data_IF_642544017699
#
_entry.id   IF_642544017699
#
_cell.length_a   1.000
_cell.length_b   1.000
_cell.length_c   1.000
_cell.angle_alpha   90.00
_cell.angle_beta   90.00
_cell.angle_gamma   90.00
#
_symmetry.space_group_name_H-M   'P 1'
#
loop_
_entity.id
_entity.type
_entity.pdbx_description
1 polymer ?
#
# COMPACT_ATOMS: atom_id res chain seq x y z
N UNK A 1 -22.74 -15.50 16.41
CA UNK A 1 -22.59 -14.49 15.58
C UNK A 1 -23.10 -13.45 15.75
N UNK A 2 -22.09 -12.59 15.77
CA UNK A 2 -21.90 -11.34 16.13
C UNK A 2 -21.99 -10.72 14.82
N UNK A 3 -23.46 -10.18 14.65
CA UNK A 3 -23.79 -9.31 13.20
C UNK A 3 -22.47 -8.06 13.01
N UNK A 4 -21.24 -8.18 12.03
CA UNK A 4 -20.40 -6.70 12.28
C UNK A 4 -21.25 -6.12 10.93
N UNK A 5 -20.72 -4.79 11.18
CA UNK A 5 -21.10 -3.60 10.35
C UNK A 5 -20.63 -3.79 9.02
N UNK A 6 -21.29 -3.59 7.95
CA UNK A 6 -20.73 -3.50 7.22
C UNK A 6 -19.72 -2.29 6.59
N UNK A 7 -18.66 -2.07 6.42
CA UNK A 7 -17.94 -1.14 5.97
C UNK A 7 -18.28 -0.31 4.97
N UNK A 8 -17.71 1.06 4.94
CA UNK A 8 -17.86 1.63 4.02
C UNK A 8 -17.24 1.26 2.81
N UNK A 9 -17.76 1.58 1.51
CA UNK A 9 -16.89 2.03 0.31
C UNK A 9 -15.51 3.13 -0.01
N UNK A 10 -14.82 2.79 -0.03
CA UNK A 10 -13.76 4.11 -0.24
C UNK A 10 -14.55 5.09 -0.98
N UNK A 11 -14.92 4.68 -1.65
CA UNK A 11 -15.83 5.91 -2.68
C UNK A 11 -16.61 7.12 -1.62
N UNK A 12 -17.43 6.40 -1.07
CA UNK A 12 -18.30 7.07 0.20
C UNK A 12 -16.89 7.69 1.32
N UNK A 13 -15.84 7.11 1.57
CA UNK A 13 -14.91 7.69 2.43
C UNK A 13 -14.07 8.89 1.92
N UNK A 14 -13.62 9.04 1.05
CA UNK A 14 -13.31 9.53 -0.04
C UNK A 14 -14.52 11.46 -0.33
N UNK A 15 -15.46 11.14 -0.53
CA UNK A 15 -16.71 12.01 -0.59
C UNK A 15 -16.27 12.68 1.05
N UNK A 16 -16.69 12.25 1.63
CA UNK A 16 -16.66 12.47 3.26
C UNK A 16 -15.53 13.63 3.58
N UNK A 17 -14.37 12.79 3.55
CA UNK A 17 -12.69 13.50 3.67
C UNK A 17 -12.49 15.21 2.65
N UNK A 18 -13.36 14.52 1.25
CA UNK A 18 -13.81 15.51 0.73
C UNK A 18 -14.73 17.13 0.92
N UNK A 19 -15.47 16.82 1.87
CA UNK A 19 -16.81 17.32 2.79
C UNK A 19 -16.32 18.02 3.88
N UNK A 20 -14.74 17.92 4.10
CA UNK A 20 -14.41 18.33 5.61
C UNK A 20 -14.43 16.73 6.90
N UNK A 21 -15.24 16.46 6.95
CA UNK A 21 -15.32 15.40 7.69
C UNK A 21 -14.47 14.04 8.10
N UNK A 22 -14.75 14.19 9.07
CA UNK A 22 -13.25 13.03 9.68
C UNK A 22 -13.99 11.53 9.48
N UNK A 23 -13.48 10.44 8.78
CA UNK A 23 -13.29 8.92 8.77
C UNK A 23 -12.56 8.78 9.66
N UNK A 24 -13.00 6.87 9.87
CA UNK A 24 -11.87 5.72 10.44
C UNK A 24 -11.50 5.32 9.43
N UNK A 25 -10.23 5.09 9.34
CA UNK A 25 -8.87 3.90 8.67
C UNK A 25 -8.69 2.98 9.76
N UNK A 26 -8.87 1.91 9.58
CA UNK A 26 -8.23 0.57 10.32
C UNK A 26 -6.76 -0.43 9.48
N UNK A 27 -5.87 -0.30 9.87
CA UNK A 27 -4.83 -1.09 9.11
C UNK A 27 -5.08 -2.72 9.71
N UNK A 28 -4.34 -3.56 8.82
CA UNK A 28 -4.47 -4.91 8.89
C UNK A 28 -4.33 -5.29 10.43
N UNK A 29 -5.07 -6.28 11.07
CA UNK A 29 -5.29 -7.08 12.09
C UNK A 29 -3.44 -7.67 12.55
N UNK A 30 -2.82 -8.01 11.47
CA UNK A 30 -1.42 -8.45 11.34
C UNK A 30 -0.22 -7.55 11.76
N UNK A 31 -1.12 -6.11 11.55
CA UNK A 31 0.24 -4.79 11.53
C UNK A 31 -0.27 -4.35 12.99
N UNK A 32 -0.30 -2.92 12.94
CA UNK A 32 -1.14 -2.38 14.23
C UNK A 32 -2.65 -2.89 14.96
N UNK A 33 -3.24 -3.02 14.16
CA UNK A 33 -4.67 -3.80 14.52
C UNK A 33 -5.54 -2.07 15.10
N UNK A 34 -4.96 -0.98 14.64
CA UNK A 34 -5.33 -0.02 15.33
C UNK A 34 -6.64 0.69 14.79
N UNK A 35 -7.17 1.76 15.04
CA UNK A 35 -8.09 3.00 14.09
C UNK A 35 -7.81 4.30 14.17
N UNK A 36 -8.13 4.39 13.29
CA UNK A 36 -7.33 6.08 13.52
C UNK A 36 -8.47 7.09 12.74
N UNK A 37 -9.07 8.08 13.70
CA UNK A 37 -9.73 9.21 13.03
C UNK A 37 -8.77 10.09 12.33
N UNK A 38 -8.80 9.95 11.10
CA UNK A 38 -8.60 10.97 9.70
C UNK A 38 -9.77 12.09 9.09
N UNK A 39 -8.94 12.73 8.83
CA UNK A 39 -9.54 14.25 8.09
C UNK A 39 -8.29 14.40 7.31
N UNK A 40 -8.92 15.83 6.40
CA UNK A 40 -7.80 16.06 5.14
C UNK A 40 -7.37 17.77 5.94
N UNK A 41 -6.28 17.71 6.23
CA UNK A 41 -5.57 18.76 6.97
C UNK A 41 -5.69 20.01 6.34
N UNK A 42 -6.28 20.41 5.52
CA UNK A 42 -6.85 21.96 4.63
C UNK A 42 -8.31 22.21 5.46
N UNK A 43 -8.83 21.26 5.90
CA UNK A 43 -10.38 21.17 6.74
C UNK A 43 -10.10 21.15 7.70
N UNK A 44 -8.84 21.32 8.81
CA UNK A 44 -8.72 21.18 9.88
C UNK A 44 -8.90 22.26 10.77
N UNK A 45 -9.88 22.00 12.04
CA UNK A 45 -10.72 22.90 12.70
C UNK A 45 -10.08 22.81 14.09
N UNK A 46 -10.58 24.16 15.31
CA UNK A 46 -10.22 23.82 16.73
C UNK A 46 -11.43 22.70 17.18
N UNK A 47 -12.10 22.21 16.64
CA UNK A 47 -13.79 21.56 17.16
C UNK A 47 -12.76 19.98 16.70
N UNK A 48 -12.02 19.49 15.48
CA UNK A 48 -11.92 18.68 15.41
C UNK A 48 -10.54 18.15 15.91
N UNK A 49 -9.72 19.29 16.16
CA UNK A 49 -8.64 18.90 17.19
C UNK A 49 -9.08 18.79 18.64
N UNK A 50 -10.21 18.99 18.90
CA UNK A 50 -10.61 19.39 20.11
C UNK A 50 -11.63 17.15 20.57
N UNK A 51 -12.29 17.06 19.31
CA UNK A 51 -12.57 15.93 19.03
C UNK A 51 -11.78 14.99 19.26
N UNK A 52 -11.02 14.92 18.45
CA UNK A 52 -9.68 14.24 18.37
C UNK A 52 -9.05 14.07 19.72
N UNK A 53 -8.67 15.04 20.64
CA UNK A 53 -7.92 14.80 21.79
C UNK A 53 -9.31 14.46 22.60
N UNK A 54 -10.53 14.47 22.16
CA UNK A 54 -11.39 13.63 23.23
C UNK A 54 -11.68 12.32 23.35
N UNK A 55 -11.96 12.35 22.47
CA UNK A 55 -12.65 10.99 21.33
C UNK A 55 -11.83 10.09 21.06
N UNK A 56 -10.66 10.19 20.38
CA UNK A 56 -9.30 9.64 20.31
C UNK A 56 -7.97 9.39 21.32
N UNK A 57 -7.89 10.43 21.47
CA UNK A 57 -7.34 10.55 22.96
C UNK A 57 -5.58 10.26 22.50
N UNK A 58 -5.46 9.25 21.54
CA UNK A 58 -4.00 8.98 20.60
C UNK A 58 -3.54 10.64 20.76
N UNK A 59 -2.25 10.09 19.64
CA UNK A 59 -1.09 11.34 19.60
C UNK A 59 -1.73 12.07 17.86
N UNK A 60 -2.45 13.48 18.12
CA UNK A 60 -2.54 13.75 16.96
C UNK A 60 -1.43 14.41 16.28
N UNK A 61 -1.39 13.64 15.12
CA UNK A 61 -0.42 13.82 14.19
C UNK A 61 -1.05 14.18 12.81
N UNK A 62 0.19 14.53 11.80
CA UNK A 62 0.06 15.87 11.17
C UNK A 62 0.71 14.26 9.37
N UNK A 63 -0.18 13.48 9.43
CA UNK A 63 0.21 13.21 7.76
C UNK A 63 1.05 14.20 6.70
N UNK A 64 1.87 14.18 6.03
CA UNK A 64 2.22 14.92 4.39
C UNK A 64 2.96 14.31 3.95
N UNK A 65 3.07 14.33 2.66
CA UNK A 65 4.22 14.33 1.51
C UNK A 65 5.35 14.37 1.63
N UNK A 66 6.37 13.63 1.24
CA UNK A 66 7.82 14.32 1.62
C UNK A 66 8.13 15.31 1.05
N UNK A 67 7.45 15.93 -0.84
CA UNK A 67 7.37 17.33 -1.25
C UNK A 67 6.88 18.64 -0.22
N UNK A 68 6.02 18.47 0.41
CA UNK A 68 5.26 19.40 1.48
C UNK A 68 6.31 19.31 2.72
N UNK A 69 7.22 18.34 3.10
CA UNK A 69 7.93 18.31 4.36
C UNK A 69 9.12 18.88 3.76
N UNK A 70 9.39 18.58 2.78
CA UNK A 70 10.89 19.52 1.98
C UNK A 70 10.66 20.78 1.80
N UNK A 71 9.72 21.65 1.54
CA UNK A 71 8.72 22.72 0.96
C UNK A 71 9.22 23.15 2.68
N UNK A 72 8.84 22.75 3.22
CA UNK A 72 8.71 23.27 4.88
C UNK A 72 9.77 23.53 5.83
N UNK A 73 10.59 22.21 5.10
CA UNK A 73 12.30 22.00 5.96
C UNK A 73 12.58 21.45 7.06
N UNK A 74 11.45 20.39 6.72
CA UNK A 74 11.30 19.31 7.84
C UNK A 74 12.23 18.03 7.87
N UNK A 75 12.85 18.04 8.71
CA UNK A 75 13.83 16.89 8.69
C UNK A 75 12.70 15.61 9.18
N UNK A 76 13.25 14.59 9.25
CA UNK A 76 12.89 13.30 10.64
C UNK A 76 13.94 13.78 11.53
N UNK A 77 13.24 13.40 12.82
CA UNK A 77 14.11 13.61 13.63
C UNK A 77 14.70 13.01 14.35
N UNK A 78 14.56 11.54 13.66
CA UNK A 78 15.70 10.75 14.56
C UNK A 78 16.22 9.87 12.90
N UNK A 79 17.67 9.98 12.77
CA UNK A 79 18.39 9.20 11.17
C UNK A 79 17.95 7.70 11.50
N UNK A 80 18.48 6.83 12.60
CA UNK A 80 17.94 5.91 12.23
C UNK A 80 16.83 5.17 13.14
N UNK A 81 15.72 5.25 12.52
CA UNK A 81 14.58 4.42 13.32
C UNK A 81 14.36 3.20 13.48
N UNK A 82 13.90 2.62 14.69
CA UNK A 82 14.30 1.53 15.18
C UNK A 82 12.97 0.95 15.47
N UNK A 83 11.95 1.36 15.08
CA UNK A 83 10.47 1.55 15.42
C UNK A 83 9.90 0.39 14.62
N UNK A 84 9.40 -0.84 14.94
CA UNK A 84 8.88 -1.62 14.27
C UNK A 84 7.96 -1.61 12.93
N UNK A 85 7.46 -0.48 13.23
CA UNK A 85 6.59 0.03 11.99
C UNK A 85 7.17 0.79 11.07
N UNK A 86 8.36 1.48 11.27
CA UNK A 86 8.84 2.45 10.69
C UNK A 86 8.22 3.64 10.11
N UNK A 87 7.20 4.12 11.55
CA UNK A 87 6.80 5.25 11.52
C UNK A 87 7.60 6.72 11.63
N UNK A 88 7.52 7.30 10.51
CA UNK A 88 8.51 8.47 9.95
C UNK A 88 8.65 10.08 10.66
N UNK A 89 8.33 9.93 11.94
CA UNK A 89 8.39 11.23 12.20
C UNK A 89 9.50 12.28 12.44
N UNK A 90 8.92 13.60 12.12
CA UNK A 90 9.50 14.38 11.49
C UNK A 90 9.75 15.63 12.87
N UNK A 91 10.47 16.88 12.81
CA UNK A 91 10.62 17.27 14.15
C UNK A 91 9.13 18.14 14.32
N UNK A 92 8.89 18.07 15.38
CA UNK A 92 7.39 18.46 16.03
C UNK A 92 7.17 20.68 15.89
N UNK A 93 6.44 20.82 15.42
CA UNK A 93 5.76 21.76 14.48
C UNK A 93 5.48 23.09 15.78
N UNK A 94 5.32 23.84 15.66
CA UNK A 94 4.02 24.95 15.96
C UNK A 94 4.16 26.34 14.88
N UNK A 95 3.12 26.62 14.60
CA UNK A 95 2.60 28.13 13.83
C UNK A 95 3.65 29.42 14.82
N UNK A 96 4.38 29.68 13.73
CA UNK A 96 5.00 30.87 14.09
C UNK A 96 4.50 32.14 14.79
N UNK A 97 2.48 32.38 14.63
CA UNK A 97 1.90 33.42 14.86
C UNK A 97 0.32 32.88 14.55
N UNK A 98 -0.27 33.35 15.41
CA UNK A 98 -1.96 33.55 15.88
C UNK A 98 -1.71 32.20 16.81
N UNK A 99 -0.92 31.48 17.85
CA UNK A 99 -0.53 30.89 18.38
C UNK A 99 -0.20 31.25 19.93
N UNK A 100 -0.58 30.65 21.33
CA UNK A 100 -0.09 31.55 22.56
C UNK A 100 0.94 29.97 23.04
N UNK A 101 0.55 29.32 24.11
CA UNK A 101 1.56 27.93 24.39
C UNK A 101 1.75 26.67 23.12
N UNK A 102 0.64 26.96 22.31
CA UNK A 102 0.23 25.96 20.84
C UNK A 102 -0.42 24.84 21.46
N UNK A 103 -0.26 24.27 22.63
CA UNK A 103 -1.25 23.27 22.74
C UNK A 103 -2.95 23.16 22.74
N UNK A 104 -3.46 24.12 22.85
CA UNK A 104 -4.69 24.55 22.78
C UNK A 104 -5.43 23.69 20.99
N UNK A 105 -6.66 23.09 21.56
CA UNK A 105 -7.21 22.84 19.92
C UNK A 105 -7.05 24.01 19.21
N UNK A 106 -7.52 25.35 18.87
CA UNK A 106 -7.30 26.58 18.67
C UNK A 106 -5.79 26.14 18.60
N UNK A 107 -4.66 26.66 18.95
CA UNK A 107 -3.56 26.87 18.74
C UNK A 107 -2.97 25.77 17.88
N UNK A 108 -3.19 23.97 18.05
CA UNK A 108 -3.18 23.37 17.13
C UNK A 108 -3.48 22.95 15.55
N UNK A 109 -5.22 23.49 15.72
CA UNK A 109 -5.87 24.15 14.57
C UNK A 109 -4.98 25.04 13.54
N UNK A 110 -4.43 26.06 14.34
CA UNK A 110 -4.14 26.90 14.12
C UNK A 110 -2.57 26.48 12.77
N UNK A 111 -1.33 25.93 13.84
CA UNK A 111 -0.51 25.30 13.27
C UNK A 111 -0.78 24.75 12.14
N UNK A 112 -1.59 23.79 12.15
CA UNK A 112 -2.11 22.53 10.89
C UNK A 112 -1.91 23.68 9.83
N UNK A 113 -2.94 25.18 10.07
CA UNK A 113 -3.36 25.38 8.60
C UNK A 113 -2.22 26.19 8.27
N UNK A 114 -1.14 26.50 9.33
CA UNK A 114 -0.37 27.06 8.69
C UNK A 114 0.42 25.94 7.89
N UNK A 115 1.18 25.13 8.17
CA UNK A 115 1.84 23.85 7.13
C UNK A 115 0.75 23.73 6.16
N UNK A 116 -0.45 23.72 6.29
CA UNK A 116 -0.82 23.16 4.75
C UNK A 116 -1.35 24.25 4.03
N UNK A 117 -1.15 25.67 4.18
CA UNK A 117 -1.47 26.60 3.55
C UNK A 117 -0.97 26.51 2.20
N UNK A 118 -1.20 26.79 0.86
CA UNK A 118 -1.08 26.91 -0.43
C UNK A 118 0.53 27.77 -0.60
N UNK A 119 0.63 28.58 0.23
CA UNK A 119 2.60 29.27 -0.20
C UNK A 119 3.05 29.34 1.37
N UNK A 120 3.24 28.11 2.02
CA UNK A 120 3.30 28.06 3.51
C UNK A 120 5.09 27.75 3.11
N UNK A 121 5.52 28.62 3.68
CA UNK A 121 7.34 28.57 4.28
C UNK A 121 7.69 28.17 5.36
N UNK A 122 8.78 27.37 5.71
CA UNK A 122 9.65 27.02 6.73
C UNK A 122 9.18 27.88 7.87
N UNK A 123 9.43 29.53 7.63
CA UNK A 123 9.59 30.77 8.47
C UNK A 123 8.15 30.62 8.80
N UNK A 124 7.18 29.62 8.79
CA UNK A 124 5.81 29.82 9.01
C UNK A 124 5.55 29.48 10.54
N UNK A 125 6.73 28.70 10.59
CA UNK A 125 6.84 27.07 11.79
C UNK A 125 8.02 27.50 11.99
N UNK A 126 7.92 26.74 13.90
CA UNK A 126 9.00 26.86 14.39
C UNK A 126 9.26 25.28 15.05
N UNK A 127 9.68 25.20 15.50
CA UNK A 127 10.41 24.00 16.27
C UNK A 127 11.42 24.22 17.74
N UNK A 128 10.85 23.15 18.45
CA UNK A 128 9.90 22.16 18.66
C UNK A 128 8.33 22.60 19.08
N UNK A 129 7.61 21.90 18.69
CA UNK A 129 6.00 22.65 18.78
C UNK A 129 5.30 20.77 19.25
N UNK A 130 3.99 21.40 19.45
CA UNK A 130 2.59 20.46 19.48
C UNK A 130 1.97 19.59 18.56
N UNK A 131 1.53 20.10 16.99
CA UNK A 131 1.83 19.09 16.27
C UNK A 131 2.83 18.52 15.81
N UNK A 132 2.66 17.28 15.24
CA UNK A 132 3.89 15.85 15.13
C UNK A 132 3.25 15.41 13.63
N UNK A 133 4.08 15.85 12.51
CA UNK A 133 4.38 15.61 11.43
C UNK A 133 4.54 14.31 10.92
N UNK A 134 4.13 13.89 10.01
CA UNK A 134 4.45 12.51 9.75
C UNK A 134 4.92 12.44 8.12
N UNK A 135 6.08 11.85 7.49
CA UNK A 135 6.57 12.27 6.18
C UNK A 135 5.78 10.76 5.49
N UNK A 136 5.27 10.96 4.66
CA UNK A 136 4.22 9.58 4.21
C UNK A 136 5.80 9.15 2.68
N UNK A 137 5.94 8.14 2.58
CA UNK A 137 6.22 7.38 1.33
C UNK A 137 5.77 7.90 0.03
N UNK A 138 7.20 7.99 -1.10
CA UNK A 138 6.23 7.90 -2.34
C UNK A 138 6.02 6.77 -2.82
N UNK A 139 4.18 7.10 -3.39
CA UNK A 139 3.44 6.15 -3.92
C UNK A 139 2.71 5.75 -2.66
N UNK A 140 2.64 6.50 -1.77
CA UNK A 140 1.59 6.25 -0.37
C UNK A 140 1.21 4.59 0.00
N UNK A 141 0.05 4.49 -0.05
CA UNK A 141 -0.52 2.67 0.33
C UNK A 141 0.00 2.01 -0.41
N UNK A 142 0.73 2.28 -1.61
CA UNK A 142 1.01 1.09 -2.90
C UNK A 142 2.62 0.99 -2.30
N UNK A 143 3.04 1.90 -1.91
CA UNK A 143 4.56 1.56 -1.13
C UNK A 143 4.54 1.37 0.26
N UNK A 144 4.15 1.74 1.05
CA UNK A 144 3.57 1.57 2.53
C UNK A 144 2.24 1.47 3.18
N UNK A 145 2.09 0.53 3.37
CA UNK A 145 0.04 0.43 4.29
C UNK A 145 0.16 0.67 5.71
N UNK A 146 0.44 2.23 6.02
CA UNK A 146 0.27 2.65 7.06
C UNK A 146 -0.68 3.75 7.03
N UNK A 147 -1.27 4.20 8.21
CA UNK A 147 -2.05 5.27 8.37
C UNK A 147 -1.43 6.80 7.99
N UNK A 148 -0.23 7.23 8.30
CA UNK A 148 0.04 8.48 7.43
C UNK A 148 0.33 8.25 6.02
N UNK A 149 0.75 7.12 5.01
CA UNK A 149 0.47 6.57 3.52
C UNK A 149 -1.32 6.92 3.23
N UNK A 150 -2.41 6.46 3.67
CA UNK A 150 -3.50 6.46 3.87
C UNK A 150 -4.13 7.77 4.10
N UNK A 151 -3.51 8.62 4.79
CA UNK A 151 -4.24 9.77 4.98
C UNK A 151 -3.83 10.71 3.85
N UNK A 152 -2.73 10.55 3.51
CA UNK A 152 -1.73 11.62 2.61
C UNK A 152 -2.95 11.60 1.04
N UNK A 153 -3.04 9.81 0.87
CA UNK A 153 -3.95 9.47 -0.12
C UNK A 153 -5.22 9.76 -0.35
N UNK A 154 -6.01 9.35 1.28
CA UNK A 154 -7.32 9.94 0.68
C UNK A 154 -7.25 11.48 0.90
N UNK A 155 -6.75 12.28 1.08
CA UNK A 155 -6.56 13.56 0.74
C UNK A 155 -6.69 14.25 -0.50
N UNK A 156 -5.70 13.37 -0.91
CA UNK A 156 -5.61 13.61 -2.70
C UNK A 156 -6.51 13.45 -3.26
N UNK A 157 -6.94 11.90 -2.63
CA UNK A 157 -8.19 11.78 -3.43
C UNK A 157 -9.70 12.09 -3.48
N UNK A 158 -9.52 12.77 -2.80
CA UNK A 158 -10.82 13.89 -2.10
C UNK A 158 -10.58 15.19 -2.99
N UNK A 159 -9.05 15.65 -3.71
CA UNK A 159 -8.60 17.16 -4.31
C UNK A 159 -8.63 17.73 -2.98
N UNK A 160 -8.32 17.55 -2.23
CA UNK A 160 -7.50 18.74 -1.09
C UNK A 160 -5.89 18.53 -1.12
N UNK A 161 -5.26 19.21 -0.34
CA UNK A 161 -3.53 18.93 -0.49
C UNK A 161 -3.20 17.46 0.43
N UNK A 162 -2.42 17.19 0.02
CA UNK A 162 -2.26 15.72 0.33
C UNK A 162 -1.66 15.62 1.45
N UNK A 163 -1.87 16.24 2.24
CA UNK A 163 -1.99 16.20 3.91
C UNK A 163 -2.97 16.14 4.67
N UNK A 164 -2.65 15.32 6.18
CA UNK A 164 -3.91 14.67 6.76
C UNK A 164 -4.00 15.13 7.97
N UNK A 165 -4.40 15.05 9.18
CA UNK A 165 -4.48 15.00 10.67
C UNK A 165 -5.29 13.55 10.99
N UNK A 166 -4.16 12.75 12.01
CA UNK A 166 -4.73 11.54 12.43
C UNK A 166 -3.97 11.67 13.92
N UNK A 167 -5.36 10.59 14.63
CA UNK A 167 -5.11 10.36 15.81
C UNK A 167 -5.93 9.33 16.60
N UNK A 168 -4.68 7.95 16.99
CA UNK A 168 -5.34 6.58 17.34
C UNK A 168 -6.20 6.88 18.18
N UNK A 169 -7.53 5.91 17.98
CA UNK A 169 -8.78 5.98 18.71
C UNK A 169 -8.30 4.56 19.88
N UNK A 170 -8.66 5.31 21.70
CA UNK A 170 -8.58 4.65 22.10
C UNK A 170 -9.64 4.16 23.58
N UNK A 171 -9.65 3.15 24.11
CA UNK A 171 -11.12 3.04 24.94
C UNK A 171 -11.00 3.82 26.20
N UNK A 172 -12.34 3.33 26.85
CA UNK A 172 -12.19 4.75 28.09
C UNK A 172 -10.84 3.75 29.43
N UNK A 173 -10.34 2.56 29.11
CA UNK A 173 -10.07 2.23 29.71
C UNK A 173 -7.83 2.26 29.72
N UNK A 174 -8.05 2.98 28.49
CA UNK A 174 -6.53 3.03 27.76
C UNK A 174 -6.10 2.31 27.09
N UNK A 175 -6.86 1.17 26.44
CA UNK A 175 -6.51 0.34 25.58
C UNK A 175 -7.00 1.06 24.00
N UNK A 176 -6.10 -0.14 23.52
CA UNK A 176 -6.61 0.50 21.97
C UNK A 176 -7.74 -0.13 21.52
N UNK A 177 -8.33 0.90 21.24
CA UNK A 177 -9.77 0.18 20.36
C UNK A 177 -9.59 -0.59 19.25
N UNK A 178 -10.12 -1.93 19.06
CA UNK A 178 -10.36 -2.84 17.85
C UNK A 178 -11.41 -2.59 17.05
N UNK A 179 -11.61 -3.79 16.25
CA UNK A 179 -12.66 -3.25 15.33
C UNK A 179 -14.05 -3.26 15.54
N UNK A 180 -14.54 -4.27 16.61
CA UNK A 180 -15.72 -4.40 17.33
C UNK A 180 -15.57 -2.48 18.23
N UNK A 181 -14.75 -2.41 18.95
CA UNK A 181 -14.93 -1.04 19.22
C UNK A 181 -14.99 0.12 18.76
N UNK A 182 -14.53 0.30 17.32
CA UNK A 182 -14.39 1.16 16.36
C UNK A 182 -15.57 1.14 15.68
N UNK A 183 -16.30 -0.31 15.30
CA UNK A 183 -17.32 -0.21 14.82
C UNK A 183 -18.41 0.63 15.54
N UNK A 184 -18.76 0.70 16.63
CA UNK A 184 -19.54 1.20 17.94
C UNK A 184 -19.01 2.54 17.91
N UNK A 185 -18.09 3.17 17.93
CA UNK A 185 -17.89 4.44 18.03
C UNK A 185 -17.97 5.06 16.63
N UNK A 186 -18.06 4.22 15.70
CA UNK A 186 -18.09 5.02 14.08
C UNK A 186 -20.49 4.73 14.29
N UNK A 187 -20.58 4.37 14.60
CA UNK A 187 -21.95 4.71 14.73
C UNK A 187 -22.62 5.27 15.66
N UNK A 188 -21.79 5.27 16.84
CA UNK A 188 -22.19 6.61 17.93
C UNK A 188 -22.00 8.07 17.38
N UNK A 189 -20.48 8.34 16.57
CA UNK A 189 -20.26 9.77 16.27
C UNK A 189 -20.95 10.28 14.70
N UNK A 190 -21.69 9.11 14.15
CA UNK A 190 -22.11 9.23 12.66
C UNK A 190 -20.89 9.22 11.84
N UNK A 191 -19.78 8.51 11.87
CA UNK A 191 -18.23 8.02 11.22
C UNK A 191 -18.54 7.21 10.31
N UNK A 192 -18.09 7.39 9.15
CA UNK A 192 -17.57 6.68 8.05
C UNK A 192 -16.49 5.24 8.55
N UNK A 193 -16.66 3.89 8.11
CA UNK A 193 -14.79 3.33 8.42
C UNK A 193 -14.82 2.47 7.28
N UNK A 194 -12.95 2.02 7.05
CA UNK A 194 -13.15 1.50 6.63
C UNK A 194 -11.72 1.06 6.59
N UNK A 195 -10.97 0.30 5.61
CA UNK A 195 -9.85 -0.33 5.86
C UNK A 195 -8.39 0.28 4.79
N UNK A 196 -7.52 0.31 5.41
CA UNK A 196 -6.11 0.49 4.18
C UNK A 196 -6.31 -0.78 2.78
N UNK A 197 -6.74 -1.59 3.54
CA UNK A 197 -6.59 -3.12 2.87
C UNK A 197 -7.27 -2.51 1.17
N UNK A 198 -8.67 -2.33 1.65
CA UNK A 198 -9.81 -1.53 0.73
C UNK A 198 -9.38 -0.33 -0.42
N UNK A 199 -8.65 0.53 0.82
CA UNK A 199 -8.04 1.78 0.09
C UNK A 199 -6.72 1.79 -0.94
N UNK A 200 -6.26 0.73 -1.04
CA UNK A 200 -5.43 -0.19 -1.53
C UNK A 200 -5.61 -0.97 -2.97
N UNK A 201 -6.44 -1.56 -2.95
CA UNK A 201 -7.40 -2.00 -3.43
C UNK A 201 -7.90 -0.98 -4.49
N UNK A 202 -9.10 0.20 -3.65
CA UNK A 202 -9.47 0.69 -4.53
C UNK A 202 -8.43 1.61 -5.48
N UNK A 203 -7.20 2.28 -5.07
CA UNK A 203 -6.11 2.88 -6.40
C UNK A 203 -5.79 1.64 -6.97
N UNK A 204 -5.55 0.10 -6.97
CA UNK A 204 -4.88 -0.33 -7.53
C UNK A 204 -6.13 -0.36 -8.51
N UNK A 205 -7.32 -0.16 -8.90
CA UNK A 205 -8.12 -0.33 -10.06
C UNK A 205 -8.61 1.37 -10.19
N UNK A 206 -8.63 2.11 -9.70
CA UNK A 206 -8.85 3.17 -10.63
C UNK A 206 -7.80 4.27 -10.97
N UNK A 207 -6.41 3.73 -10.75
CA UNK A 207 -4.51 3.74 -11.19
C UNK A 207 -4.24 3.33 -11.71
N UNK A 208 -3.25 3.59 -13.17
CA UNK A 208 -2.80 3.24 -13.76
C UNK A 208 -1.08 3.62 -13.04
N UNK A 209 -0.10 2.12 -12.31
CA UNK A 209 0.63 2.62 -12.16
C UNK A 209 1.91 2.14 -12.63
N UNK A 210 1.71 1.17 -13.66
CA UNK A 210 2.82 0.57 -14.76
C UNK A 210 2.32 1.06 -16.21
N UNK A 211 3.54 1.61 -16.32
CA UNK A 211 3.70 1.63 -17.84
C UNK A 211 4.35 0.95 -18.80
N UNK A 212 3.77 0.32 -20.09
CA UNK A 212 4.97 -0.60 -21.14
C UNK A 212 5.66 0.71 -21.52
N UNK A 213 7.01 0.33 -21.51
CA UNK A 213 7.94 1.22 -22.38
C UNK A 213 8.64 0.62 -23.61
N UNK A 214 8.93 -0.77 -23.71
CA UNK A 214 9.62 -1.10 -25.19
C UNK A 214 8.86 -2.37 -25.03
N UNK A 215 8.97 -3.12 -26.32
CA UNK A 215 8.50 -4.54 -26.54
C UNK A 215 9.69 -4.77 -27.58
N UNK A 216 10.35 -5.92 -27.61
CA UNK A 216 10.93 -6.51 -27.99
C UNK A 216 10.16 -8.31 -28.38
N UNK A 217 11.35 -8.83 -29.49
CA UNK A 217 11.17 -10.48 -29.57
C UNK A 217 12.94 -10.96 -28.97
N UNK A 218 12.08 -11.53 -27.97
CA UNK A 218 13.54 -12.35 -27.46
C UNK A 218 13.79 -14.01 -27.50
N UNK A 219 14.57 -14.43 -28.00
CA UNK A 219 14.72 -15.42 -28.40
C UNK A 219 15.23 -16.56 -27.19
N UNK A 220 14.65 -17.72 -26.93
CA UNK A 220 15.25 -18.28 -25.75
C UNK A 220 15.58 -19.98 -25.81
N UNK A 221 16.04 -20.36 -24.89
CA UNK A 221 15.86 -22.03 -24.68
C UNK A 221 14.15 -22.54 -25.11
N UNK A 222 13.50 -21.79 -24.75
CA UNK A 222 11.89 -22.58 -25.10
C UNK A 222 11.08 -22.17 -26.08
N UNK A 223 11.73 -21.31 -26.78
CA UNK A 223 11.17 -20.44 -28.04
C UNK A 223 11.12 -19.03 -28.21
N UNK A 224 10.37 -18.21 -29.09
CA UNK A 224 10.86 -16.87 -29.47
C UNK A 224 9.85 -16.01 -28.47
N UNK A 225 9.68 -15.63 -27.55
CA UNK A 225 9.04 -14.92 -26.43
C UNK A 225 8.75 -13.35 -27.17
N UNK A 226 7.56 -12.76 -27.51
CA UNK A 226 7.44 -11.08 -27.29
C UNK A 226 7.65 -10.44 -25.62
N UNK A 227 8.96 -9.86 -25.48
CA UNK A 227 9.28 -9.15 -23.82
C UNK A 227 8.71 -7.93 -24.29
N UNK A 228 7.86 -7.81 -23.49
CA UNK A 228 7.52 -6.34 -22.70
C UNK A 228 7.91 -6.05 -21.63
N UNK A 229 8.76 -4.50 -21.62
CA UNK A 229 8.77 -3.94 -20.35
C UNK A 229 8.54 -2.94 -20.31
N UNK A 230 8.09 -3.31 -18.64
CA UNK A 230 7.10 -2.49 -18.13
C UNK A 230 7.67 -1.15 -16.98
N UNK A 231 7.59 -0.28 -16.84
CA UNK A 231 7.63 0.84 -15.81
C UNK A 231 7.06 0.86 -14.33
N UNK A 232 7.16 0.61 -13.05
CA UNK A 232 6.24 0.90 -12.32
C UNK A 232 6.92 2.77 -11.91
N UNK A 233 5.66 3.46 -11.57
CA UNK A 233 6.16 4.88 -11.26
C UNK A 233 6.26 5.63 -10.19
N UNK A 234 6.02 3.76 -9.23
CA UNK A 234 5.48 4.04 -7.75
C UNK A 234 7.24 3.82 -7.16
N UNK A 235 7.63 2.51 -7.27
CA UNK A 235 8.85 2.17 -6.68
C UNK A 235 9.76 2.03 -7.41
N UNK A 236 9.72 2.82 -9.00
CA UNK A 236 11.17 3.01 -10.19
C UNK A 236 11.45 1.65 -10.49
N UNK A 237 10.65 0.08 -9.90
CA UNK A 237 11.21 -1.04 -10.61
C UNK A 237 10.67 -0.85 -12.08
N UNK A 238 11.52 -2.05 -12.31
CA UNK A 238 11.08 -2.41 -13.93
C UNK A 238 11.22 -3.94 -13.70
N UNK A 239 10.04 -4.71 -14.65
CA UNK A 239 9.19 -5.55 -14.39
C UNK A 239 9.05 -6.25 -15.86
N UNK A 240 8.97 -7.08 -16.41
CA UNK A 240 9.20 -8.11 -17.27
C UNK A 240 7.41 -8.45 -17.89
N UNK A 241 6.88 -8.70 -19.23
CA UNK A 241 6.07 -9.73 -19.03
C UNK A 241 6.55 -10.21 -20.50
N UNK A 242 6.40 -11.60 -20.85
CA UNK A 242 7.27 -12.58 -21.81
C UNK A 242 5.78 -13.35 -22.36
N UNK A 243 5.19 -13.25 -22.94
CA UNK A 243 3.83 -13.61 -24.38
C UNK A 243 4.74 -14.55 -25.22
N UNK A 244 3.64 -15.64 -25.49
CA UNK A 244 3.93 -16.37 -26.44
C UNK A 244 2.02 -16.42 -27.27
N UNK A 245 2.26 -16.45 -28.45
CA UNK A 245 1.12 -16.73 -29.15
C UNK A 245 -0.25 -15.36 -28.82
N UNK A 246 -0.83 -15.31 -29.62
CA UNK A 246 -1.87 -14.58 -29.28
C UNK A 246 -3.09 -14.16 -28.44
N UNK A 247 -2.76 -13.51 -27.33
CA UNK A 247 -3.48 -13.67 -26.33
C UNK A 247 -4.88 -12.47 -26.37
N UNK A 248 -6.04 -13.47 -26.07
CA UNK A 248 -7.50 -12.19 -26.11
C UNK A 248 -8.19 -12.45 -24.74
N UNK A 249 -8.90 -11.38 -24.32
CA UNK A 249 -9.76 -11.40 -23.27
C UNK A 249 -10.83 -12.84 -23.12
N UNK A 250 -11.57 -13.19 -23.95
CA UNK A 250 -11.90 -14.36 -24.14
C UNK A 250 -11.83 -15.70 -23.61
N UNK A 251 -10.66 -15.98 -24.00
CA UNK A 251 -10.07 -17.41 -23.69
C UNK A 251 -9.23 -17.54 -23.05
N UNK A 252 -9.38 -18.33 -21.90
CA UNK A 252 -8.20 -18.90 -20.99
C UNK A 252 -6.63 -19.07 -21.68
N UNK A 253 -5.85 -18.73 -21.05
CA UNK A 253 -4.41 -18.83 -21.36
C UNK A 253 -3.59 -19.34 -20.33
N UNK A 254 -2.53 -19.34 -19.98
CA UNK A 254 -1.65 -20.05 -19.11
C UNK A 254 -1.11 -18.67 -18.52
N UNK A 255 -1.30 -18.31 -17.34
CA UNK A 255 -0.45 -17.57 -16.56
C UNK A 255 0.52 -17.56 -15.87
N UNK A 256 1.75 -16.98 -15.56
CA UNK A 256 2.35 -17.17 -14.43
C UNK A 256 2.81 -15.81 -13.97
N UNK A 257 2.06 -14.92 -12.91
CA UNK A 257 3.03 -14.06 -12.10
C UNK A 257 3.84 -14.76 -11.00
N UNK A 258 5.24 -14.46 -11.39
CA UNK A 258 6.39 -14.66 -10.82
C UNK A 258 7.08 -13.44 -10.09
N UNK A 259 7.77 -13.53 -9.00
CA UNK A 259 8.63 -12.86 -7.76
C UNK A 259 9.85 -13.13 -7.95
N UNK A 260 10.82 -12.62 -8.83
CA UNK A 260 12.48 -12.89 -9.05
C UNK A 260 13.04 -13.59 -8.02
N UNK A 261 13.44 -14.66 -7.90
CA UNK A 261 14.53 -15.21 -6.91
C UNK A 261 16.03 -15.93 -6.84
N UNK A 262 17.26 -14.83 -6.78
CA UNK A 262 17.92 -15.58 -7.54
C UNK A 262 18.49 -16.90 -7.15
N UNK A 263 18.02 -17.52 -6.03
CA UNK A 263 19.06 -18.75 -5.92
C UNK A 263 17.99 -19.78 -6.82
N UNK A 264 16.34 -19.51 -6.97
CA UNK A 264 15.98 -20.50 -7.58
C UNK A 264 15.90 -20.55 -9.21
N UNK A 265 16.13 -19.11 -9.63
CA UNK A 265 15.90 -19.13 -11.12
C UNK A 265 17.06 -18.64 -11.77
N UNK A 266 18.38 -18.33 -10.83
CA UNK A 266 19.71 -18.19 -12.10
C UNK A 266 20.42 -19.31 -11.65
N UNK A 267 20.51 -19.99 -9.89
CA UNK A 267 21.17 -21.47 -9.60
C UNK A 267 20.42 -22.80 -9.54
N UNK A 268 19.16 -22.42 -10.26
CA UNK A 268 18.59 -23.51 -10.31
C UNK A 268 18.00 -24.32 -8.57
N UNK A 269 18.28 -23.79 -7.66
CA UNK A 269 17.87 -24.56 -6.22
C UNK A 269 16.62 -25.07 -6.19
N UNK A 270 16.54 -26.02 -5.43
CA UNK A 270 15.27 -26.84 -5.28
C UNK A 270 14.81 -26.67 -3.55
N UNK A 271 13.82 -27.02 -3.46
CA UNK A 271 13.53 -26.94 -1.94
C UNK A 271 12.42 -28.05 -1.81
N UNK A 272 12.71 -29.45 -0.58
CA UNK A 272 12.37 -30.57 -0.99
C UNK A 272 10.34 -30.69 -1.05
N UNK A 273 9.67 -29.49 -0.36
CA UNK A 273 8.85 -29.24 -0.46
C UNK A 273 8.01 -28.02 -0.99
N UNK A 274 8.52 -27.74 -2.04
CA UNK A 274 8.18 -25.72 -2.66
C UNK A 274 6.69 -26.72 -3.55
N UNK A 275 6.19 -25.93 -3.18
CA UNK A 275 5.18 -26.61 -4.17
C UNK A 275 4.90 -25.09 -5.72
N UNK A 276 5.38 -24.04 -5.16
CA UNK A 276 5.67 -23.35 -6.42
C UNK A 276 6.17 -23.74 -7.31
N UNK A 277 5.42 -22.99 -8.71
CA UNK A 277 5.78 -23.12 -10.20
C UNK A 277 7.55 -22.52 -10.05
N UNK A 278 8.81 -23.06 -10.53
CA UNK A 278 9.80 -22.72 -10.86
C UNK A 278 9.73 -21.79 -12.25
N UNK A 279 10.60 -20.58 -12.39
CA UNK A 279 10.22 -19.80 -13.66
C UNK A 279 10.58 -20.87 -14.96
N UNK A 280 11.42 -20.94 -14.90
CA UNK A 280 12.22 -22.47 -15.95
C UNK A 280 10.46 -22.98 -16.81
N UNK A 281 10.36 -23.83 -15.60
CA UNK A 281 8.66 -24.66 -15.87
C UNK A 281 8.00 -23.80 -16.06
N UNK A 282 7.53 -22.75 -15.80
CA UNK A 282 6.57 -22.00 -15.77
C UNK A 282 6.73 -21.39 -17.74
N UNK A 283 8.14 -20.97 -17.92
CA UNK A 283 8.05 -20.33 -19.33
C UNK A 283 8.05 -21.74 -20.27
N UNK A 284 8.67 -23.21 -19.86
CA UNK A 284 8.54 -24.22 -20.74
C UNK A 284 7.07 -24.40 -21.43
N UNK A 285 6.13 -24.37 -19.90
CA UNK A 285 4.61 -24.74 -20.09
C UNK A 285 4.21 -23.90 -21.00
N UNK A 286 4.26 -22.76 -21.05
CA UNK A 286 3.94 -21.25 -21.64
C UNK A 286 4.32 -21.81 -23.47
N UNK A 287 5.53 -22.35 -23.50
CA UNK A 287 5.88 -22.66 -24.63
C UNK A 287 5.07 -23.85 -25.67
N UNK A 288 5.48 -25.01 -24.32
CA UNK A 288 4.57 -26.09 -24.88
C UNK A 288 2.87 -26.24 -25.30
N UNK A 289 2.08 -25.02 -24.37
CA UNK A 289 1.03 -24.86 -25.18
C UNK A 289 0.49 -23.88 -26.34
N UNK A 290 2.12 -23.20 -27.04
CA UNK A 290 2.50 -21.99 -28.02
C UNK A 290 1.50 -20.61 -27.57
N UNK A 291 0.83 -20.50 -26.36
CA UNK A 291 0.47 -19.72 -25.75
C UNK A 291 -0.13 -19.32 -24.51
N UNK A 292 0.32 -18.14 -23.71
CA UNK A 292 0.22 -17.66 -22.80
C UNK A 292 1.47 -16.48 -22.28
N UNK A 293 1.32 -16.10 -20.74
CA UNK A 293 2.00 -15.15 -20.41
C UNK A 293 3.17 -15.33 -19.17
N UNK A 294 4.01 -15.16 -19.07
CA UNK A 294 5.01 -14.99 -17.65
C UNK A 294 5.29 -13.50 -17.40
N UNK A 295 4.63 -13.21 -16.46
CA UNK A 295 5.13 -11.86 -15.78
C UNK A 295 6.22 -11.73 -14.35
N UNK A 296 6.96 -11.21 -14.65
CA UNK A 296 8.25 -11.22 -13.89
C UNK A 296 8.28 -9.99 -13.11
N UNK A 297 7.60 -9.83 -12.20
CA UNK A 297 7.83 -8.71 -10.79
C UNK A 297 9.24 -8.91 -10.02
N UNK A 298 9.67 -7.55 -10.92
CA UNK A 298 11.02 -7.68 -10.12
C UNK A 298 10.89 -6.35 -8.57
N UNK A 299 11.03 -7.46 -7.31
CA UNK A 299 11.08 -6.66 -6.14
C UNK A 299 12.48 -5.27 -5.50
N UNK A 300 12.65 -4.25 -6.04
CA UNK A 300 14.04 -4.00 -5.52
C UNK A 300 14.03 -4.05 -4.12
N UNK A 301 13.56 -4.62 -3.19
CA UNK A 301 14.15 -4.99 -2.39
C UNK A 301 15.02 -6.32 -1.91
N UNK A 302 14.09 -6.78 -3.32
CA UNK A 302 14.83 -9.04 -3.11
C UNK A 302 16.03 -8.71 -3.87
N UNK A 303 16.44 -7.33 -4.57
CA UNK A 303 18.19 -7.35 -5.21
C UNK A 303 19.17 -6.87 -4.03
N UNK A 304 19.05 -6.79 -2.78
CA UNK A 304 19.81 -6.27 -2.30
C UNK A 304 20.37 -6.70 -0.92
N UNK A 305 19.10 -8.38 -0.47
CA UNK A 305 19.89 -8.73 0.59
C UNK A 305 19.68 -10.20 0.19
N UNK A 306 20.96 -10.56 -0.46
CA UNK A 306 21.06 -12.23 -0.58
C UNK A 306 21.54 -12.73 0.25
N UNK A 307 22.34 -12.23 1.26
CA UNK A 307 22.08 -13.01 2.92
C UNK A 307 21.44 -13.16 3.72
N UNK A 308 20.07 -12.67 4.04
CA UNK A 308 18.79 -12.97 4.66
C UNK A 308 18.27 -14.30 3.51
N UNK A 309 18.35 -13.86 2.02
CA UNK A 309 17.47 -14.85 1.41
C UNK A 309 18.37 -16.40 1.14
N UNK A 310 19.87 -16.48 0.95
CA UNK A 310 20.48 -17.57 1.79
C UNK A 310 20.01 -18.43 3.09
N UNK A 311 19.78 -17.06 3.96
CA UNK A 311 19.58 -17.99 5.30
C UNK A 311 18.07 -18.29 5.07
N UNK A 312 17.07 -17.69 5.18
CA UNK A 312 15.49 -18.46 4.60
C UNK A 312 15.43 -19.66 3.99
N UNK A 313 16.31 -19.28 2.94
CA UNK A 313 16.37 -20.90 2.07
C UNK A 313 16.61 -22.16 2.90
N UNK A 314 17.96 -21.83 4.10
CA UNK A 314 18.90 -23.15 4.74
C UNK A 314 17.97 -23.21 5.51
N UNK A 315 17.06 -21.95 6.28
CA UNK A 315 16.17 -22.54 8.00
C UNK A 315 15.30 -23.25 7.82
N UNK A 316 15.26 -24.25 8.22
CA UNK A 316 14.21 -24.96 8.16
C UNK A 316 12.86 -24.85 9.11
N UNK A 317 13.10 -23.54 10.05
CA UNK A 317 12.53 -23.77 11.45
C UNK A 317 12.09 -22.53 11.69
N UNK A 318 11.76 -21.63 11.15
CA UNK A 318 11.14 -20.41 11.03
C UNK A 318 10.75 -19.75 9.80
N UNK A 319 8.91 -20.04 9.94
CA UNK A 319 8.34 -19.17 9.26
C UNK A 319 9.15 -17.78 8.43
N UNK A 320 8.44 -17.68 7.17
CA UNK A 320 9.04 -16.16 7.09
C UNK A 320 8.36 -15.26 8.20
N UNK A 321 9.76 -14.33 8.28
CA UNK A 321 9.03 -12.91 9.15
C UNK A 321 8.06 -12.26 7.86
N UNK A 322 6.90 -12.64 7.93
CA UNK A 322 5.93 -12.56 6.74
C UNK A 322 6.49 -10.89 6.72
N UNK A 323 7.13 -10.43 5.27
CA UNK A 323 6.89 -9.12 4.97
C UNK A 323 5.58 -9.04 4.68
N UNK A 324 4.59 -8.04 5.01
CA UNK A 324 3.26 -7.71 5.73
C UNK A 324 2.85 -8.10 4.39
N UNK A 325 1.02 -7.79 4.68
CA UNK A 325 0.57 -7.86 3.63
C UNK A 325 0.62 -7.10 2.42
N UNK A 326 1.85 -5.83 2.67
CA UNK A 326 2.23 -5.42 1.66
C UNK A 326 2.78 -5.78 -0.04
N UNK A 327 3.87 -6.93 0.84
CA UNK A 327 4.26 -7.82 -0.62
C UNK A 327 3.17 -8.15 -1.27
N UNK A 328 2.17 -9.11 -0.99
CA UNK A 328 1.04 -9.92 -1.65
C UNK A 328 0.10 -8.83 -2.37
N UNK A 329 0.14 -7.78 -1.61
CA UNK A 329 -1.14 -6.57 -2.31
C UNK A 329 0.02 -6.14 -3.95
N UNK A 330 0.94 -5.69 -3.31
CA UNK A 330 2.19 -5.66 -4.79
C UNK A 330 1.93 -6.44 -6.03
N UNK A 331 2.52 -7.90 -5.59
CA UNK A 331 2.55 -8.82 -6.54
C UNK A 331 1.27 -8.58 -7.45
N UNK A 332 -0.02 -8.81 -6.38
CA UNK A 332 -1.48 -8.91 -6.84
C UNK A 332 -1.64 -7.37 -8.04
N UNK A 333 -1.57 -6.53 -7.07
CA UNK A 333 -1.92 -5.07 -8.16
C UNK A 333 -1.18 -5.04 -9.51
N UNK A 334 0.48 -4.63 -9.05
CA UNK A 334 1.38 -4.61 -10.14
C UNK A 334 1.39 -5.96 -11.55
N UNK A 335 0.81 -7.13 -10.91
CA UNK A 335 0.49 -8.22 -11.64
C UNK A 335 -0.80 -7.64 -12.65
N UNK A 336 -1.61 -7.96 -11.69
CA UNK A 336 -2.72 -7.46 -12.58
C UNK A 336 -2.83 -6.59 -13.77
N UNK A 337 -2.58 -5.10 -13.24
CA UNK A 337 -2.68 -4.21 -14.43
C UNK A 337 -1.81 -4.58 -15.67
N UNK A 338 -0.16 -5.30 -15.45
CA UNK A 338 0.06 -5.79 -16.52
C UNK A 338 -0.70 -6.96 -17.09
N UNK A 339 -1.21 -8.31 -16.24
CA UNK A 339 -2.13 -8.74 -16.79
C UNK A 339 -2.89 -8.13 -18.20
N UNK A 340 -4.07 -7.36 -17.58
CA UNK A 340 -4.66 -6.43 -18.51
C UNK A 340 -3.95 -5.78 -19.94
N UNK A 341 -3.21 -5.37 -19.41
CA UNK A 341 -2.27 -4.14 -20.31
C UNK A 341 -2.02 -4.98 -22.16
N UNK A 342 -1.69 -6.73 -21.00
CA UNK A 342 -1.32 -7.53 -21.95
C UNK A 342 -2.62 -8.13 -23.02
N UNK A 343 -3.77 -7.94 -22.72
CA UNK A 343 -5.35 -8.08 -22.86
C UNK A 343 -5.47 -9.54 -22.25
N UNK A 344 -4.93 -9.92 -21.09
CA UNK A 344 -5.54 -11.18 -20.83
C UNK A 344 -6.71 -10.70 -20.04
N UNK A 345 -7.85 -11.66 -20.13
CA UNK A 345 -9.37 -11.52 -19.66
C UNK A 345 -9.53 -13.04 -18.42
N UNK A 346 -9.16 -14.27 -18.81
CA UNK A 346 -9.32 -15.47 -18.75
C UNK A 346 -7.85 -15.93 -18.53
N UNK A 347 -7.76 -16.69 -17.42
CA UNK A 347 -6.51 -17.17 -17.19
C UNK A 347 -6.35 -18.46 -16.23
N UNK A 348 -5.38 -19.69 -16.67
CA UNK A 348 -5.33 -20.92 -15.93
C UNK A 348 -3.67 -20.23 -15.39
N UNK A 349 -3.83 -20.13 -13.65
CA UNK A 349 -2.64 -19.43 -12.99
C UNK A 349 -2.10 -20.67 -13.05
N UNK A 350 -0.57 -20.92 -13.58
CA UNK A 350 0.51 -21.35 -12.88
C UNK A 350 0.73 -21.25 -11.63
N UNK A 351 0.20 -21.83 -10.43
CA UNK A 351 0.14 -21.34 -8.86
C UNK A 351 -0.44 -21.98 -8.10
N UNK A 352 -0.38 -21.99 -6.48
CA UNK A 352 -1.38 -22.92 -5.94
C UNK A 352 -2.18 -22.51 -5.66
N UNK A 353 -3.67 -22.67 -5.26
CA UNK A 353 -4.53 -21.49 -4.84
C UNK A 353 -4.66 -20.41 -4.15
N UNK A 354 -4.64 -19.44 -4.15
CA UNK A 354 -4.67 -18.81 -3.50
C UNK A 354 -6.03 -18.26 -3.04
N UNK A 355 -6.31 -17.66 -1.95
CA UNK A 355 -7.85 -17.21 -1.28
C UNK A 355 -7.43 -15.54 -1.93
N UNK A 356 -8.38 -15.29 -2.82
CA UNK A 356 -8.37 -13.72 -3.03
C UNK A 356 -9.41 -13.11 -3.96
N UNK A 357 -10.03 -12.48 -3.44
CA UNK A 357 -11.26 -11.82 -3.90
C UNK A 357 -10.88 -10.66 -4.91
N UNK A 358 -9.73 -9.87 -5.12
CA UNK A 358 -9.21 -8.64 -5.83
C UNK A 358 -9.44 -8.84 -6.93
N UNK A 359 -9.05 -9.75 -7.75
CA UNK A 359 -8.57 -10.05 -9.16
C UNK A 359 -9.70 -9.83 -9.51
N UNK A 360 -10.99 -9.82 -9.58
CA UNK A 360 -12.48 -9.49 -10.08
C UNK A 360 -12.47 -8.33 -10.45
N UNK A 361 -12.41 -7.32 -10.17
CA UNK A 361 -11.78 -5.69 -10.50
C UNK A 361 -11.09 -5.41 -11.12
N UNK A 362 -9.98 -6.24 -11.52
CA UNK A 362 -9.13 -5.82 -12.31
C UNK A 362 -9.58 -6.36 -14.08
N UNK A 363 -10.66 -6.96 -14.53
CA UNK A 363 -11.76 -7.39 -14.98
C UNK A 363 -11.13 -8.98 -15.65
N UNK A 364 -10.34 -9.55 -14.64
CA UNK A 364 -9.45 -10.81 -14.68
C UNK A 364 -10.70 -12.15 -14.19
N UNK A 365 -10.57 -13.33 -14.70
CA UNK A 365 -11.32 -13.93 -14.22
C UNK A 365 -9.64 -15.71 -14.16
N UNK A 366 -10.16 -15.99 -12.67
CA UNK A 366 -8.96 -17.24 -13.19
C UNK A 366 -9.79 -18.31 -13.46
N UNK A 367 -9.97 -18.72 -14.21
CA UNK A 367 -10.73 -20.32 -14.61
C UNK A 367 -10.16 -22.01 -14.17
N UNK A 368 -8.79 -21.66 -13.72
CA UNK A 368 -8.12 -22.63 -13.04
C UNK A 368 -7.37 -22.38 -12.61
N UNK A 369 -7.14 -23.13 -11.19
CA UNK A 369 -5.16 -22.87 -10.90
C UNK A 369 -4.63 -24.46 -10.70
N UNK A 370 -3.62 -23.99 -11.40
CA UNK A 370 -2.79 -25.73 -11.94
C UNK A 370 -1.27 -25.60 -10.98
N UNK A 371 -1.50 -26.39 -10.26
CA UNK A 371 -0.08 -27.24 -9.09
C UNK A 371 1.08 -27.64 -10.15
N UNK A 372 2.10 -26.98 -9.34
CA UNK A 372 3.18 -27.82 -9.64
C UNK A 372 3.25 -29.00 -8.93
N UNK A 373 3.54 -29.83 -9.89
CA UNK A 373 3.68 -31.70 -9.43
C UNK A 373 5.55 -31.72 -9.95
N UNK A 374 6.53 -31.66 -8.80
CA UNK A 374 7.69 -32.06 -9.11
C UNK A 374 8.09 -33.39 -9.49
N UNK A 375 8.27 -34.14 -10.41
CA UNK A 375 8.96 -35.16 -11.02
C UNK A 375 9.56 -35.94 -9.68
#
# INVERSE_FOLDING_TARGET
MQNHMALNSIEDIIEDIRQGKMVILMDDEDRENEGDLVMAAEHCTAEAINFMARFGRGLICMPMTRDRCEQLGLPLMVQQNASGFGTKFTLSIEAAVGVTTGISAADRARTVQAAVARNAKASDLVQPGHIFPLMSDPGGVLSRAGHTEASCDLAALAGCEPAGVICEIMNDDGSMARREDLERFAEEHDLKIGTIADLIHYRTMNERTVECVEENDLDTEYGVFKLRTYRDNIQGATHLAMLMGDISPDEPVYVRVHITDTLRDLLGARRKDSRSWPLHHALEKVAEEGRGAVVLLNSAEDSYNLEDRIQEFFDEGKGSSGKGSSGVYFTVGTGSQILRDIGVGKMRLLSPPIKFSAISGFDLEVVEYVPYTPE
#
